data_IF_383137410598
#
_entry.id   IF_383137410598
#
_cell.length_a   1.000
_cell.length_b   1.000
_cell.length_c   1.000
_cell.angle_alpha   90.00
_cell.angle_beta   90.00
_cell.angle_gamma   90.00
#
_symmetry.space_group_name_H-M   'P 1'
#
loop_
_entity.id
_entity.type
_entity.pdbx_description
1 polymer ?
#
# COMPACT_ATOMS: atom_id res chain seq x y z
N UNK A 1 73.67 41.78 -24.91
CA UNK A 1 72.43 40.89 -25.04
C UNK A 1 71.97 41.04 -23.97
N UNK A 2 72.36 41.68 -22.78
CA UNK A 2 71.94 41.37 -21.17
C UNK A 2 70.65 42.54 -20.81
N UNK A 3 70.35 43.96 -21.51
CA UNK A 3 70.10 45.01 -21.13
C UNK A 3 68.63 44.91 -21.59
N UNK A 4 67.55 43.83 -22.32
CA UNK A 4 66.39 43.70 -22.55
C UNK A 4 65.59 42.80 -21.25
N UNK A 5 66.85 42.08 -20.53
CA UNK A 5 66.29 40.97 -19.15
C UNK A 5 65.64 41.53 -18.40
N UNK A 6 66.75 43.11 -18.08
CA UNK A 6 66.44 43.17 -16.71
C UNK A 6 65.44 44.15 -16.71
N UNK A 7 64.62 45.12 -17.88
CA UNK A 7 63.81 45.60 -18.38
C UNK A 7 62.34 45.24 -17.83
N UNK A 8 62.22 44.04 -18.31
CA UNK A 8 61.21 42.95 -18.03
C UNK A 8 60.63 42.91 -16.31
N UNK A 9 61.62 42.51 -16.02
CA UNK A 9 61.68 42.20 -14.31
C UNK A 9 60.76 43.49 -13.61
N UNK A 10 61.24 44.80 -13.84
CA UNK A 10 60.97 45.70 -13.62
C UNK A 10 59.29 46.55 -13.90
N UNK A 11 58.82 45.24 -14.72
CA UNK A 11 57.50 46.19 -14.99
C UNK A 11 56.67 45.51 -13.88
N UNK A 12 57.08 44.12 -14.10
CA UNK A 12 56.12 42.93 -12.89
C UNK A 12 55.88 43.92 -11.34
N UNK A 13 56.34 45.22 -11.04
CA UNK A 13 56.19 46.06 -10.27
C UNK A 13 55.23 46.83 -10.15
N UNK A 14 54.83 46.89 -11.71
CA UNK A 14 53.58 48.35 -11.49
C UNK A 14 52.59 47.63 -11.36
N UNK A 15 51.73 48.28 -10.22
CA UNK A 15 50.61 48.31 -9.93
C UNK A 15 49.62 47.69 -10.97
N UNK A 16 49.26 47.59 -11.89
CA UNK A 16 48.44 47.09 -13.35
C UNK A 16 48.87 46.03 -13.36
N UNK A 17 49.87 45.47 -13.56
CA UNK A 17 50.39 43.80 -13.38
C UNK A 17 50.03 43.16 -11.97
N UNK A 18 50.55 43.95 -11.08
CA UNK A 18 50.13 43.15 -9.02
C UNK A 18 48.66 43.02 -9.45
N UNK A 19 47.53 43.58 -9.61
CA UNK A 19 45.90 43.52 -9.80
C UNK A 19 45.79 42.48 -11.12
N UNK A 20 46.57 42.53 -11.93
CA UNK A 20 46.63 40.95 -12.85
C UNK A 20 46.49 39.42 -12.28
N UNK A 21 47.79 39.80 -11.98
CA UNK A 21 48.16 38.53 -10.93
C UNK A 21 47.19 38.15 -9.88
N UNK A 22 46.73 39.20 -9.01
CA UNK A 22 45.83 38.92 -7.64
C UNK A 22 44.48 38.64 -8.22
N UNK A 23 43.79 38.93 -9.49
CA UNK A 23 42.84 38.41 -10.16
C UNK A 23 42.91 37.26 -10.52
N UNK A 24 43.80 36.92 -11.44
CA UNK A 24 44.52 35.30 -11.68
C UNK A 24 44.21 34.53 -10.73
N UNK A 25 45.00 34.90 -9.72
CA UNK A 25 44.90 34.37 -8.59
C UNK A 25 43.30 33.64 -7.75
N UNK A 26 42.81 34.82 -7.82
CA UNK A 26 41.05 35.01 -7.60
C UNK A 26 40.84 34.08 -8.16
N UNK A 27 40.14 34.21 -9.30
CA UNK A 27 39.74 33.11 -10.33
C UNK A 27 40.37 31.84 -10.22
N UNK A 28 41.88 31.48 -9.91
CA UNK A 28 42.40 30.22 -9.65
C UNK A 28 41.81 29.79 -8.21
N UNK A 29 41.53 30.53 -7.45
CA UNK A 29 41.00 29.86 -5.72
C UNK A 29 39.43 29.34 -6.24
N UNK A 30 38.67 30.07 -7.10
CA UNK A 30 37.23 30.00 -7.20
C UNK A 30 37.12 28.81 -8.12
N UNK A 31 37.58 28.35 -9.17
CA UNK A 31 37.40 27.04 -10.13
C UNK A 31 38.22 26.21 -8.90
N UNK A 32 39.17 26.33 -8.24
CA UNK A 32 39.80 25.15 -7.15
C UNK A 32 38.75 24.78 -6.68
N UNK A 33 38.23 25.80 -5.57
CA UNK A 33 36.91 25.36 -4.76
C UNK A 33 35.57 25.31 -5.48
N UNK A 34 35.49 25.56 -6.43
CA UNK A 34 34.31 24.96 -7.25
C UNK A 34 34.46 23.57 -7.85
N UNK A 35 35.80 22.77 -8.01
CA UNK A 35 35.60 21.56 -8.68
C UNK A 35 35.72 21.21 -7.09
N UNK A 36 36.47 21.14 -6.03
CA UNK A 36 36.33 20.83 -4.70
C UNK A 36 34.92 20.53 -4.42
N UNK A 37 34.33 21.45 -4.32
CA UNK A 37 32.66 21.34 -3.68
C UNK A 37 31.84 20.55 -4.52
N UNK A 38 32.40 20.79 -6.41
CA UNK A 38 31.25 19.09 -6.70
C UNK A 38 31.73 17.61 -6.45
N UNK A 39 32.80 17.37 -5.99
CA UNK A 39 34.01 15.84 -5.39
C UNK A 39 32.42 15.92 -4.21
N UNK A 40 32.54 16.29 -3.68
CA UNK A 40 31.91 17.01 -2.11
C UNK A 40 30.60 16.46 -2.40
N UNK A 41 29.84 17.39 -3.08
CA UNK A 41 28.76 17.64 -3.17
C UNK A 41 28.01 16.46 -4.33
N UNK A 42 28.82 15.73 -4.90
CA UNK A 42 28.28 14.58 -5.75
C UNK A 42 29.55 13.66 -6.22
N UNK A 43 30.11 12.86 -4.63
CA UNK A 43 30.40 11.66 -5.16
C UNK A 43 30.22 11.14 -5.95
N UNK A 44 31.01 10.33 -6.68
CA UNK A 44 30.42 8.72 -7.55
C UNK A 44 29.93 8.41 -7.00
N UNK A 45 28.98 7.75 -7.62
CA UNK A 45 27.90 6.83 -6.85
C UNK A 45 28.50 5.21 -7.05
N UNK A 46 29.46 4.98 -6.56
CA UNK A 46 30.12 3.56 -6.09
C UNK A 46 29.50 2.66 -5.14
N UNK A 47 28.06 2.42 -5.50
CA UNK A 47 27.05 1.80 -5.60
C UNK A 47 26.27 0.47 -5.94
N UNK A 48 25.75 -0.43 -5.41
CA UNK A 48 25.47 -1.82 -6.47
C UNK A 48 23.86 -1.83 -5.68
N UNK A 49 22.70 -1.92 -6.09
CA UNK A 49 21.94 -2.31 -5.87
C UNK A 49 21.10 -3.53 -6.01
N UNK A 50 21.12 -4.17 -5.35
CA UNK A 50 20.49 -6.01 -5.24
C UNK A 50 19.56 -5.57 -5.06
N UNK A 51 18.36 -6.72 -5.63
CA UNK A 51 17.31 -6.33 -5.21
C UNK A 51 16.86 -8.14 -4.63
N UNK A 52 16.24 -8.42 -3.93
CA UNK A 52 15.88 -9.73 -3.13
C UNK A 52 14.23 -9.95 -2.64
N UNK A 53 13.80 -11.10 -3.33
CA UNK A 53 12.43 -11.01 -3.19
C UNK A 53 12.48 -12.49 -1.66
N UNK A 54 10.91 -11.91 -0.86
CA UNK A 54 10.61 -13.23 -0.07
C UNK A 54 9.13 -13.26 -0.57
N UNK A 55 9.12 -14.41 -0.34
CA UNK A 55 8.13 -15.39 -0.62
C UNK A 55 7.29 -16.16 0.44
N UNK A 56 6.39 -15.95 1.00
CA UNK A 56 5.32 -16.53 2.17
C UNK A 56 4.11 -16.77 1.50
N UNK A 57 4.17 -18.10 1.37
CA UNK A 57 2.44 -18.70 1.37
C UNK A 57 1.74 -19.08 2.71
N UNK A 58 0.58 -18.97 2.36
CA UNK A 58 -0.49 -18.87 4.06
C UNK A 58 -1.76 -19.44 2.92
N UNK A 59 -2.41 -19.84 4.26
CA UNK A 59 -3.95 -20.16 4.41
C UNK A 59 -4.84 -19.23 5.12
N UNK A 60 -5.63 -18.29 4.30
CA UNK A 60 -6.43 -17.64 5.41
C UNK A 60 -7.35 -18.44 6.17
N UNK A 61 -7.22 -18.04 7.46
CA UNK A 61 -8.12 -18.17 8.82
C UNK A 61 -9.09 -17.72 9.18
N UNK A 62 -8.96 -16.42 8.54
CA UNK A 62 -10.11 -15.10 8.78
C UNK A 62 -10.80 -14.87 7.69
N UNK A 63 -12.23 -14.35 7.89
CA UNK A 63 -12.87 -13.59 6.46
C UNK A 63 -13.78 -12.15 7.26
N UNK A 64 -14.04 -11.37 6.71
CA UNK A 64 -14.41 -9.97 7.24
C UNK A 64 -15.94 -10.05 6.03
N UNK A 65 -16.76 -10.28 6.69
CA UNK A 65 -17.73 -10.00 5.43
C UNK A 65 -18.69 -8.63 5.82
N UNK A 66 -18.53 -7.92 4.60
CA UNK A 66 -19.47 -6.52 5.65
C UNK A 66 -20.47 -6.88 4.36
N UNK A 67 -21.66 -6.46 5.35
CA UNK A 67 -22.88 -6.40 4.78
C UNK A 67 -23.66 -4.71 4.80
N UNK A 68 -24.76 -4.50 3.97
CA UNK A 68 -25.21 -3.37 4.72
C UNK A 68 -27.26 -3.55 5.02
N UNK A 69 -27.10 -2.41 5.62
CA UNK A 69 -28.92 -2.12 5.70
C UNK A 69 -29.52 -0.86 5.16
N UNK A 70 -30.02 -0.91 4.08
CA UNK A 70 -30.47 0.48 3.72
C UNK A 70 -32.24 0.37 3.91
N UNK A 71 -32.95 1.35 4.43
CA UNK A 71 -33.87 1.66 4.69
C UNK A 71 -34.41 2.84 3.10
N UNK A 72 -34.99 2.77 2.51
CA UNK A 72 -35.80 3.49 1.50
C UNK A 72 -37.34 3.82 1.66
N UNK A 73 -37.34 5.44 1.24
CA UNK A 73 -38.89 6.35 1.72
C UNK A 73 -39.47 6.19 2.67
N UNK A 74 -38.70 5.63 4.03
CA UNK A 74 -39.20 6.33 5.09
C UNK A 74 -40.37 7.59 5.88
N UNK A 75 -41.44 7.70 5.75
CA UNK A 75 -41.89 8.88 6.00
C UNK A 75 -41.43 9.70 6.60
N UNK A 76 -40.34 9.82 7.60
CA UNK A 76 -39.72 10.18 8.49
C UNK A 76 -38.46 10.24 8.85
N UNK A 77 -37.53 11.08 9.00
CA UNK A 77 -36.48 10.93 9.20
C UNK A 77 -36.02 9.69 10.71
N UNK A 78 -36.69 10.20 11.64
CA UNK A 78 -36.91 9.04 12.72
C UNK A 78 -37.42 7.76 12.85
N UNK A 79 -38.61 7.61 12.08
CA UNK A 79 -38.98 6.15 11.29
C UNK A 79 -38.19 5.76 10.92
N UNK A 80 -37.21 6.58 9.61
CA UNK A 80 -35.97 5.98 8.96
C UNK A 80 -34.80 5.42 10.04
N UNK A 81 -34.36 6.04 10.89
CA UNK A 81 -33.86 5.50 11.94
C UNK A 81 -33.77 4.42 12.98
N UNK A 82 -35.47 4.56 13.05
CA UNK A 82 -35.56 3.64 14.19
C UNK A 82 -35.59 2.11 13.58
N UNK A 83 -36.29 2.01 12.29
CA UNK A 83 -36.17 0.81 11.31
C UNK A 83 -34.88 0.60 11.15
N UNK A 84 -33.77 1.46 10.91
CA UNK A 84 -32.46 0.67 11.00
C UNK A 84 -31.66 0.28 12.02
N UNK A 85 -31.78 1.23 13.23
CA UNK A 85 -31.43 0.59 14.39
C UNK A 85 -32.11 -0.50 14.91
N UNK A 86 -33.01 -1.38 14.84
CA UNK A 86 -33.87 -2.26 14.89
C UNK A 86 -33.53 -3.60 14.35
N UNK A 87 -33.39 -3.37 12.92
CA UNK A 87 -32.73 -4.40 11.78
C UNK A 87 -31.34 -4.59 12.51
N UNK A 88 -30.41 -3.32 12.51
CA UNK A 88 -28.85 -3.33 13.15
C UNK A 88 -29.07 -4.24 14.59
N UNK A 89 -29.74 -3.68 15.45
CA UNK A 89 -29.67 -4.61 16.79
C UNK A 89 -30.28 -6.32 16.51
N UNK A 90 -31.38 -6.50 15.39
CA UNK A 90 -31.38 -8.01 15.10
C UNK A 90 -30.01 -9.06 14.97
N UNK A 91 -29.60 -8.24 13.53
CA UNK A 91 -28.41 -8.81 13.22
C UNK A 91 -27.07 -9.07 14.19
N UNK A 92 -26.87 -7.44 14.76
CA UNK A 92 -25.77 -7.77 16.04
C UNK A 92 -26.36 -9.05 16.82
N UNK A 93 -27.23 -9.54 17.43
CA UNK A 93 -28.30 -10.46 18.05
C UNK A 93 -28.13 -11.64 17.83
N UNK A 94 -28.35 -11.61 16.11
CA UNK A 94 -27.81 -12.98 15.04
C UNK A 94 -26.80 -13.69 14.99
N UNK A 95 -26.02 -12.67 15.20
CA UNK A 95 -24.13 -13.04 14.94
C UNK A 95 -23.78 -13.82 16.56
N UNK A 96 -24.36 -12.68 17.64
CA UNK A 96 -23.88 -13.22 18.92
C UNK A 96 -24.30 -14.52 19.14
N UNK A 97 -25.85 -15.25 18.43
CA UNK A 97 -26.44 -16.47 18.54
C UNK A 97 -25.22 -17.52 17.84
N UNK A 98 -25.01 -16.93 16.69
CA UNK A 98 -24.09 -18.03 16.07
C UNK A 98 -22.50 -18.25 17.05
N UNK A 99 -22.32 -17.65 17.59
CA UNK A 99 -20.77 -17.75 18.40
C UNK A 99 -20.08 -16.58 18.05
N UNK A 100 -20.62 -15.17 17.21
CA UNK A 100 -19.50 -14.47 16.81
C UNK A 100 -19.43 -13.25 17.96
N UNK A 101 -18.62 -13.03 18.60
CA UNK A 101 -18.16 -12.26 19.42
C UNK A 101 -18.73 -10.77 19.50
N UNK A 102 -19.10 -10.36 19.77
CA UNK A 102 -19.20 -8.56 19.57
C UNK A 102 -18.50 -7.66 19.74
N UNK A 103 -17.21 -8.07 20.07
CA UNK A 103 -15.77 -7.41 19.49
C UNK A 103 -15.69 -7.44 17.87
N UNK A 104 -16.30 -8.62 17.31
CA UNK A 104 -15.93 -9.21 16.07
C UNK A 104 -17.11 -8.40 15.17
N UNK A 105 -17.67 -7.43 15.47
CA UNK A 105 -18.93 -7.14 14.95
C UNK A 105 -19.07 -5.59 15.03
N UNK A 106 -18.79 -4.81 14.04
CA UNK A 106 -18.09 -3.67 14.10
C UNK A 106 -19.35 -3.03 12.91
N UNK A 107 -19.95 -1.93 13.43
CA UNK A 107 -21.12 -1.15 12.93
C UNK A 107 -20.13 -0.16 12.31
N UNK A 108 -20.18 0.68 10.94
CA UNK A 108 -19.94 1.83 10.18
C UNK A 108 -20.78 2.81 10.73
N UNK A 109 -20.15 4.52 10.24
CA UNK A 109 -21.22 5.51 10.84
C UNK A 109 -22.56 5.00 9.19
N UNK A 110 -23.54 5.88 9.91
CA UNK A 110 -24.61 5.78 9.29
C UNK A 110 -25.19 6.62 8.65
N UNK A 111 -25.64 6.87 7.42
CA UNK A 111 -25.77 7.95 6.22
C UNK A 111 -27.24 8.58 6.69
N UNK A 112 -28.13 9.50 6.43
CA UNK A 112 -29.29 9.55 6.45
C UNK A 112 -29.57 10.94 5.51
N UNK A 113 -30.46 10.79 4.52
CA UNK A 113 -30.58 11.54 3.72
C UNK A 113 -32.33 11.66 3.09
N UNK A 114 -33.02 13.23 3.16
CA UNK A 114 -34.39 13.23 2.06
C UNK A 114 -34.18 12.93 0.92
N UNK A 115 -35.27 11.96 0.35
CA UNK A 115 -35.35 11.72 -0.85
C UNK A 115 -36.46 13.39 -1.62
N UNK A 116 -36.06 12.76 -2.89
CA UNK A 116 -37.22 14.11 -3.52
C UNK A 116 -37.68 13.43 -4.69
N UNK A 117 -39.35 13.79 -4.83
CA UNK A 117 -40.11 13.43 -5.76
C UNK A 117 -39.93 14.98 -6.37
N UNK A 118 -39.93 15.03 -7.63
CA UNK A 118 -39.94 15.81 -8.68
C UNK A 118 -41.04 15.59 -9.57
N UNK A 119 -42.16 16.84 -9.39
CA UNK A 119 -43.32 17.04 -10.21
C UNK A 119 -43.47 18.43 -10.42
N UNK A 120 -43.92 18.69 -11.59
CA UNK A 120 -44.17 19.89 -11.99
C UNK A 120 -43.41 21.03 -11.47
N UNK A 121 -41.98 20.71 -11.92
CA UNK A 121 -41.02 21.59 -11.47
C UNK A 121 -40.98 21.95 -9.69
N UNK A 122 -41.45 21.37 -9.09
CA UNK A 122 -41.65 21.42 -7.97
C UNK A 122 -40.46 20.16 -7.31
N UNK A 123 -39.41 20.49 -6.24
CA UNK A 123 -38.88 19.47 -5.03
C UNK A 123 -39.78 19.36 -4.22
N UNK A 124 -40.41 18.41 -3.99
CA UNK A 124 -41.41 18.07 -2.76
C UNK A 124 -40.41 16.38 -1.73
N UNK A 125 -40.19 16.73 -0.70
CA UNK A 125 -39.49 15.60 0.09
C UNK A 125 -40.52 14.41 0.13
N UNK A 126 -40.22 13.37 -0.72
CA UNK A 126 -41.00 12.29 -0.88
C UNK A 126 -40.50 10.98 0.29
N UNK A 127 -39.74 11.40 1.11
CA UNK A 127 -39.27 10.15 2.37
C UNK A 127 -38.05 10.60 2.35
N UNK A 128 -37.40 10.00 3.32
CA UNK A 128 -35.80 9.42 4.43
C UNK A 128 -35.54 8.20 3.48
N UNK A 129 -33.71 7.96 3.24
CA UNK A 129 -33.34 7.82 3.13
C UNK A 129 -32.36 6.86 4.25
N UNK A 130 -31.87 5.55 4.74
CA UNK A 130 -31.04 5.66 5.68
C UNK A 130 -30.32 4.54 5.35
N UNK A 131 -28.88 4.41 5.74
CA UNK A 131 -27.83 3.49 5.39
C UNK A 131 -26.90 3.07 6.45
N UNK A 132 -26.58 1.81 6.62
CA UNK A 132 -25.96 1.54 7.30
C UNK A 132 -24.66 -0.11 7.34
N UNK A 133 -23.55 0.19 7.21
CA UNK A 133 -22.38 -0.55 6.64
C UNK A 133 -22.35 -1.38 8.26
N UNK A 134 -21.90 -2.89 8.61
CA UNK A 134 -21.79 -3.88 9.40
C UNK A 134 -20.66 -4.79 8.83
N UNK A 135 -19.20 -4.31 9.37
CA UNK A 135 -18.52 -5.40 9.01
C UNK A 135 -18.39 -6.65 10.47
N UNK A 136 -18.01 -7.75 9.73
CA UNK A 136 -18.24 -9.06 10.63
C UNK A 136 -17.10 -10.00 10.18
N UNK A 137 -16.54 -10.07 11.74
CA UNK A 137 -14.96 -10.48 11.79
C UNK A 137 -15.27 -12.37 11.60
N UNK A 138 -15.56 -13.26 11.16
CA UNK A 138 -15.23 -14.69 11.06
C UNK A 138 -13.62 -15.17 11.23
N UNK A 139 -13.74 -16.12 12.68
CA UNK A 139 -12.72 -16.48 12.82
C UNK A 139 -12.51 -18.18 12.44
N UNK A 140 -11.45 -18.75 11.83
CA UNK A 140 -11.40 -20.11 12.04
C UNK A 140 -12.05 -20.59 11.19
N UNK A 141 -12.14 -19.89 9.68
CA UNK A 141 -12.98 -20.05 8.52
C UNK A 141 -12.47 -21.29 7.45
N UNK A 142 -11.11 -21.73 8.22
CA UNK A 142 -10.74 -23.14 7.52
C UNK A 142 -11.34 -24.48 8.38
N UNK A 143 -12.22 -24.46 9.13
CA UNK A 143 -12.71 -25.32 10.15
C UNK A 143 -14.20 -25.31 9.77
N UNK A 144 -14.98 -24.62 9.67
CA UNK A 144 -16.21 -24.13 9.50
C UNK A 144 -16.15 -23.72 7.84
N UNK A 145 -15.84 -23.99 6.89
CA UNK A 145 -16.20 -23.40 5.89
C UNK A 145 -17.84 -22.74 5.21
N UNK A 146 -18.88 -23.19 6.14
CA UNK A 146 -19.73 -22.91 5.64
C UNK A 146 -20.70 -22.01 6.64
N UNK A 147 -19.76 -21.09 7.78
CA UNK A 147 -19.87 -20.34 8.81
C UNK A 147 -20.02 -18.53 8.16
N UNK A 148 -19.20 -18.81 6.85
CA UNK A 148 -19.75 -17.44 5.89
C UNK A 148 -20.96 -17.35 5.29
N UNK A 149 -21.77 -18.75 4.67
CA UNK A 149 -22.41 -18.82 4.10
C UNK A 149 -23.87 -18.83 5.19
N UNK A 150 -23.92 -19.49 6.66
CA UNK A 150 -24.46 -19.14 8.04
C UNK A 150 -25.04 -17.86 8.34
N UNK A 151 -23.40 -16.86 8.38
CA UNK A 151 -23.17 -15.45 8.51
C UNK A 151 -24.37 -14.21 7.62
N UNK A 152 -24.17 -15.17 6.08
CA UNK A 152 -24.85 -14.00 5.26
C UNK A 152 -26.70 -14.62 5.39
N UNK A 153 -27.03 -15.92 5.13
CA UNK A 153 -28.06 -16.14 5.58
C UNK A 153 -29.05 -15.67 6.42
N UNK A 154 -28.13 -15.92 7.83
CA UNK A 154 -28.93 -15.14 9.72
C UNK A 154 -28.92 -13.55 9.19
N UNK A 155 -27.88 -12.86 8.48
CA UNK A 155 -27.60 -11.82 8.64
C UNK A 155 -28.99 -11.21 7.64
N UNK A 156 -29.34 -12.14 6.55
CA UNK A 156 -30.10 -11.64 5.30
C UNK A 156 -31.66 -11.55 5.87
N UNK A 157 -31.87 -13.15 7.19
CA UNK A 157 -33.08 -13.32 7.85
C UNK A 157 -33.25 -12.09 8.82
N UNK A 158 -31.91 -11.25 9.41
CA UNK A 158 -32.11 -10.11 10.15
C UNK A 158 -32.48 -8.58 9.99
N UNK A 159 -32.82 -9.13 8.55
CA UNK A 159 -32.67 -7.60 7.81
C UNK A 159 -31.61 -6.97 6.66
N UNK A 160 -30.43 -7.64 6.48
CA UNK A 160 -29.38 -7.10 5.55
C UNK A 160 -29.98 -6.94 4.34
N UNK A 161 -29.87 -6.19 3.61
CA UNK A 161 -30.29 -6.14 2.07
C UNK A 161 -29.41 -5.69 1.02
N UNK A 162 -27.78 -5.75 1.48
CA UNK A 162 -26.78 -5.06 0.97
C UNK A 162 -25.49 -6.37 1.19
N UNK A 163 -25.36 -7.36 0.17
CA UNK A 163 -24.22 -7.79 -0.10
C UNK A 163 -22.76 -7.02 -0.35
N UNK A 164 -22.04 -6.88 0.24
CA UNK A 164 -21.16 -5.76 -0.14
C UNK A 164 -19.82 -6.33 -0.63
N UNK A 165 -19.05 -7.14 0.18
CA UNK A 165 -18.16 -7.91 -0.28
C UNK A 165 -17.44 -8.57 1.36
N UNK A 166 -16.61 -9.75 0.92
CA UNK A 166 -16.18 -11.01 1.50
C UNK A 166 -14.59 -10.63 1.46
N UNK A 167 -14.05 -10.57 2.64
CA UNK A 167 -12.33 -10.40 2.75
C UNK A 167 -11.77 -10.91 3.78
N UNK A 168 -10.76 -12.24 2.96
CA UNK A 168 -9.94 -13.50 3.59
C UNK A 168 -9.12 -13.01 3.63
N UNK A 169 -8.17 -12.93 5.08
CA UNK A 169 -7.47 -12.99 5.56
C UNK A 169 -6.75 -14.28 6.44
N UNK A 170 -5.42 -13.44 7.27
CA UNK A 170 -5.02 -14.62 8.16
C UNK A 170 -4.69 -13.56 9.69
N UNK A 171 -4.89 -14.25 10.24
CA UNK A 171 -4.41 -13.37 11.57
C UNK A 171 -3.08 -13.11 12.30
N UNK A 172 -2.23 -13.95 11.94
CA UNK A 172 -1.04 -13.47 12.15
C UNK A 172 0.16 -13.11 10.49
N UNK A 173 -0.73 -11.81 10.12
CA UNK A 173 -0.29 -11.25 9.07
C UNK A 173 1.16 -10.91 9.25
N UNK A 174 1.48 -10.15 10.04
CA UNK A 174 2.21 -9.24 10.67
C UNK A 174 3.44 -10.07 10.77
N UNK A 175 3.10 -11.68 11.54
CA UNK A 175 4.78 -12.36 11.09
C UNK A 175 5.07 -13.02 9.86
N UNK A 176 4.09 -13.27 8.95
CA UNK A 176 4.38 -13.58 8.04
C UNK A 176 4.68 -12.73 6.98
N UNK A 177 4.73 -11.35 6.82
CA UNK A 177 5.03 -9.70 6.49
C UNK A 177 6.62 -10.11 6.98
N UNK A 178 6.96 -10.32 7.88
CA UNK A 178 7.97 -10.51 8.72
C UNK A 178 9.07 -11.58 8.19
N UNK A 179 8.50 -12.64 8.08
CA UNK A 179 9.19 -13.79 7.64
C UNK A 179 9.39 -13.58 6.24
N UNK A 180 8.41 -12.85 5.07
CA UNK A 180 8.82 -12.61 4.21
C UNK A 180 10.15 -11.66 3.71
N UNK A 181 10.04 -10.72 4.66
CA UNK A 181 11.05 -9.83 4.78
C UNK A 181 12.32 -9.86 5.29
N UNK A 182 12.41 -11.35 5.87
CA UNK A 182 13.61 -11.73 6.31
C UNK A 182 14.31 -12.41 5.02
N UNK A 183 13.28 -13.29 3.94
CA UNK A 183 13.61 -14.32 3.28
C UNK A 183 14.35 -13.21 1.86
N UNK A 184 13.24 -12.02 1.84
CA UNK A 184 13.89 -11.44 0.88
C UNK A 184 15.40 -10.66 1.05
N UNK A 185 15.70 -9.81 2.80
CA UNK A 185 17.29 -9.57 2.49
C UNK A 185 17.82 -10.72 2.33
N UNK A 186 17.70 -11.92 2.47
CA UNK A 186 18.74 -13.49 3.15
C UNK A 186 19.04 -13.24 1.03
N UNK A 187 18.09 -13.35 0.10
CA UNK A 187 17.43 -13.48 -1.19
C UNK A 187 18.60 -12.29 -1.63
N UNK A 188 18.67 -11.26 -1.07
CA UNK A 188 19.49 -9.94 -1.51
C UNK A 188 20.58 -10.01 -1.54
N UNK A 189 21.13 -10.67 -0.21
CA UNK A 189 22.24 -10.93 0.37
C UNK A 189 22.71 -12.22 -0.46
N UNK A 190 22.74 -13.31 -0.35
CA UNK A 190 23.21 -14.13 -1.46
C UNK A 190 23.41 -13.62 -2.96
N UNK A 191 22.69 -13.00 -3.64
CA UNK A 191 22.52 -12.69 -5.17
C UNK A 191 23.72 -11.46 -5.08
N UNK A 192 23.70 -10.65 -4.07
CA UNK A 192 25.50 -9.86 -3.91
C UNK A 192 26.07 -10.06 -4.01
N UNK A 193 26.33 -11.44 -3.28
CA UNK A 193 27.58 -12.43 -3.16
C UNK A 193 28.06 -12.93 -4.20
N UNK A 194 26.90 -13.65 -5.28
CA UNK A 194 27.42 -14.17 -6.66
C UNK A 194 27.80 -13.17 -7.59
N UNK A 195 27.10 -12.03 -7.22
CA UNK A 195 27.52 -10.48 -8.14
C UNK A 195 28.43 -10.13 -8.03
N UNK A 196 28.94 -10.36 -6.84
CA UNK A 196 30.45 -9.86 -6.65
C UNK A 196 31.63 -10.83 -6.83
N UNK A 197 31.28 -11.86 -7.09
CA UNK A 197 32.29 -12.98 -7.56
C UNK A 197 32.30 -12.94 -8.71
N UNK A 198 31.20 -13.15 -9.67
CA UNK A 198 30.79 -12.71 -11.49
C UNK A 198 31.60 -11.40 -11.78
N UNK A 199 31.09 -10.41 -11.07
CA UNK A 199 32.14 -8.99 -11.68
C UNK A 199 33.27 -8.60 -11.36
N UNK A 200 34.10 -9.13 -10.44
CA UNK A 200 35.21 -8.91 -9.95
C UNK A 200 35.55 -8.03 -8.95
N UNK A 201 34.30 -7.44 -8.18
CA UNK A 201 34.25 -6.23 -7.89
C UNK A 201 33.80 -6.36 -6.34
N UNK A 202 34.11 -5.70 -5.16
CA UNK A 202 34.33 -5.82 -4.20
C UNK A 202 33.28 -5.20 -3.18
N UNK A 203 32.15 -5.90 -2.65
CA UNK A 203 30.92 -4.75 -2.17
C UNK A 203 31.28 -5.07 -1.26
N UNK A 204 30.99 -3.99 -0.09
CA UNK A 204 30.71 -3.50 1.09
C UNK A 204 29.89 -3.43 1.81
N UNK A 205 29.76 -2.26 2.77
CA UNK A 205 28.91 -2.25 3.53
C UNK A 205 27.61 -2.12 2.73
N UNK A 206 26.29 -2.20 3.70
CA UNK A 206 25.24 -1.84 3.09
C UNK A 206 24.85 -0.31 3.43
N UNK A 207 24.29 0.84 2.34
CA UNK A 207 24.68 2.32 2.86
C UNK A 207 23.30 2.67 2.90
N UNK A 208 22.16 1.99 1.91
CA UNK A 208 20.92 2.60 1.90
C UNK A 208 20.04 1.20 1.43
N UNK A 209 18.38 1.34 2.25
CA UNK A 209 17.87 -0.23 1.96
C UNK A 209 16.24 0.70 1.94
N UNK A 210 15.17 -0.04 0.77
CA UNK A 210 14.13 0.51 0.94
C UNK A 210 13.30 -1.05 0.64
N UNK A 211 12.05 -1.18 0.92
CA UNK A 211 10.50 -2.04 0.71
C UNK A 211 9.67 -1.56 0.41
N UNK A 212 9.66 -2.54 -0.63
CA UNK A 212 8.20 -2.47 -1.40
C UNK A 212 7.41 -3.99 -0.61
N UNK A 213 6.26 -3.43 -0.42
CA UNK A 213 5.27 -4.50 -0.68
C UNK A 213 4.23 -4.89 -2.31
N UNK A 214 5.17 -5.82 -2.76
CA UNK A 214 5.07 -5.90 -4.26
C UNK A 214 3.45 -6.61 -4.11
N UNK A 215 2.96 -7.35 -3.62
CA UNK A 215 1.73 -7.90 -3.53
C UNK A 215 1.21 -7.92 -1.81
N UNK A 216 0.20 -7.15 -1.45
CA UNK A 216 -0.52 -6.98 -0.28
C UNK A 216 -1.75 -8.45 -0.43
N UNK A 217 -1.79 -8.95 0.60
CA UNK A 217 -3.08 -9.20 1.12
C UNK A 217 -4.48 -8.73 0.84
N UNK A 218 -5.23 -9.38 -0.25
CA UNK A 218 -6.50 -9.28 -0.43
C UNK A 218 -6.36 -7.84 -1.45
N UNK A 219 -5.55 -7.71 -1.75
CA UNK A 219 -5.59 -6.73 -3.25
C UNK A 219 -6.14 -7.50 -4.62
N UNK A 220 -7.33 -7.11 -5.30
CA UNK A 220 -7.54 -7.98 -6.27
C UNK A 220 -6.46 -8.02 -7.39
N UNK A 221 -6.10 -8.81 -8.00
CA UNK A 221 -4.74 -8.96 -8.88
C UNK A 221 -5.88 -8.03 -10.05
N UNK A 222 -5.16 -6.99 -10.69
CA UNK A 222 -5.82 -6.60 -12.05
C UNK A 222 -6.58 -7.52 -13.07
N UNK A 223 -7.40 -7.94 -13.08
CA UNK A 223 -7.99 -8.79 -14.19
C UNK A 223 -7.90 -8.32 -15.50
N UNK A 224 -7.11 -9.20 -15.98
CA UNK A 224 -6.61 -8.38 -17.24
C UNK A 224 -7.99 -8.42 -18.01
N UNK A 225 -8.22 -7.68 -18.10
CA UNK A 225 -9.36 -7.50 -19.62
C UNK A 225 -8.82 -7.57 -20.87
N UNK A 226 -8.94 -9.22 -21.11
CA UNK A 226 -7.78 -9.56 -21.88
C UNK A 226 -8.48 -11.47 -22.56
N UNK A 227 -10.08 -11.19 -23.29
CA UNK A 227 -10.48 -12.30 -23.75
C UNK A 227 -11.73 -12.87 -23.30
N UNK A 228 -12.43 -12.42 -24.45
CA UNK A 228 -14.28 -12.66 -24.58
C UNK A 228 -13.95 -13.99 -24.51
N UNK A 229 -13.98 -14.80 -23.53
CA UNK A 229 -15.05 -16.43 -23.67
C UNK A 229 -14.90 -16.97 -22.18
N UNK A 230 -16.00 -16.35 -21.44
CA UNK A 230 -16.33 -17.20 -20.11
C UNK A 230 -18.09 -17.00 -20.49
N UNK A 231 -18.63 -18.16 -20.95
CA UNK A 231 -19.87 -18.00 -20.85
C UNK A 231 -20.37 -18.42 -19.60
N UNK A 232 -21.22 -17.51 -18.89
CA UNK A 232 -21.87 -16.89 -17.55
C UNK A 232 -22.75 -18.50 -16.73
N UNK A 233 -22.37 -19.32 -16.98
CA UNK A 233 -23.58 -20.39 -16.00
C UNK A 233 -24.02 -19.55 -14.91
N UNK A 234 -25.66 -19.77 -15.41
CA UNK A 234 -26.61 -18.86 -14.37
C UNK A 234 -26.43 -19.84 -13.28
N UNK A 235 -26.15 -20.22 -12.41
CA UNK A 235 -26.35 -20.83 -10.52
C UNK A 235 -25.23 -19.76 -10.09
N UNK A 236 -26.46 -18.85 -9.20
CA UNK A 236 -25.18 -18.31 -7.73
C UNK A 236 -24.64 -19.37 -7.31
N UNK A 237 -23.46 -19.62 -7.28
CA UNK A 237 -22.82 -20.14 -6.11
C UNK A 237 -22.38 -19.55 -5.04
N UNK A 238 -22.61 -19.72 -3.91
CA UNK A 238 -22.38 -19.66 -2.87
C UNK A 238 -21.03 -18.85 -2.62
N UNK A 239 -20.58 -17.79 -2.31
CA UNK A 239 -19.27 -17.26 -1.89
C UNK A 239 -18.27 -17.67 -1.20
N UNK A 240 -17.89 -18.45 -2.22
CA UNK A 240 -16.95 -19.90 -1.68
C UNK A 240 -15.79 -19.10 -0.70
N UNK A 241 -15.02 -19.57 0.30
CA UNK A 241 -13.86 -19.63 0.53
C UNK A 241 -12.80 -20.11 -0.41
N UNK A 242 -11.85 -19.00 -0.26
CA UNK A 242 -10.51 -19.39 -2.00
C UNK A 242 -10.03 -20.55 -1.34
N UNK A 243 -10.15 -21.32 -2.48
CA UNK A 243 -9.85 -22.72 -2.24
C UNK A 243 -8.31 -22.63 -2.38
N UNK A 244 -7.36 -21.87 -2.32
CA UNK A 244 -6.20 -21.95 -2.48
C UNK A 244 -5.27 -21.16 -1.88
N UNK A 245 -3.81 -21.34 -1.26
CA UNK A 245 -2.87 -20.54 -1.00
C UNK A 245 -2.71 -19.03 -1.56
N UNK A 246 -2.92 -18.04 -0.09
CA UNK A 246 -2.34 -16.73 -0.90
C UNK A 246 -0.49 -16.66 -0.49
N UNK A 247 -0.47 -15.77 -0.83
CA UNK A 247 1.40 -15.43 -1.35
C UNK A 247 1.38 -13.76 -0.74
N UNK A 248 2.38 -13.57 0.17
CA UNK A 248 2.75 -12.44 0.69
C UNK A 248 4.43 -11.99 -0.04
N UNK A 249 4.47 -11.83 -1.16
CA UNK A 249 5.39 -11.25 -1.69
C UNK A 249 5.88 -9.85 -1.15
N UNK A 250 7.17 -9.80 -1.25
CA UNK A 250 7.96 -8.63 -0.22
C UNK A 250 8.76 -8.52 -1.37
N UNK A 251 9.85 -7.57 -1.70
CA UNK A 251 10.45 -7.06 -2.18
C UNK A 251 11.47 -6.07 -1.68
N UNK A 252 12.65 -5.94 -1.39
CA UNK A 252 13.54 -5.37 -0.80
C UNK A 252 14.84 -5.24 -1.58
N UNK A 253 15.37 -3.81 -1.87
CA UNK A 253 16.23 -3.26 -2.49
C UNK A 253 17.44 -3.06 -1.06
N UNK A 254 18.58 -3.46 -1.59
CA UNK A 254 19.58 -3.61 -0.48
C UNK A 254 20.69 -2.66 -1.51
N UNK A 255 21.48 -0.87 -1.18
CA UNK A 255 22.26 -0.69 -1.66
C UNK A 255 23.12 -0.76 -1.20
N UNK A 256 24.49 -1.14 -1.87
CA UNK A 256 25.92 -1.66 -0.97
C UNK A 256 27.00 -0.63 -1.73
N UNK A 257 27.99 -0.15 -0.97
CA UNK A 257 28.83 0.59 -0.84
C UNK A 257 30.12 -0.64 -1.67
N UNK A 258 30.83 0.05 -3.06
CA UNK A 258 31.89 -0.76 -4.35
C UNK A 258 32.98 -0.03 -3.60
N UNK A 259 34.13 -1.21 -4.13
CA UNK A 259 35.39 -0.74 -4.28
C UNK A 259 36.13 -1.81 -5.31
#
# INVERSE_FOLDING_TARGET
>A
MDEKISSNFNQLGQPKYVIIILGMLVVGAICIVSILRDRIVNPPNNQVSVIGHGKVAYQPDTATVTLGVQIDKAPTAQDALNQLNEKITRIVSAMESLGIKKEDVQTQAYTLYPQYDYRDNVSNVSGYNANQKISIKASNVQQDRELISKIISLASEAGTNQVTGIDFSVSNMNDLKQQARILAINDAKSKSADLAEASGVKIGKIVNWYENVVQSPGEPQPMGYGGSDMAVSKEASSPQVPTGTQEIIMEIVLNYSVR
#
